data_IF_542215725804
#
_entry.id   IF_542215725804
#
_cell.length_a   1.000
_cell.length_b   1.000
_cell.length_c   1.000
_cell.angle_alpha   90.00
_cell.angle_beta   90.00
_cell.angle_gamma   90.00
#
_symmetry.space_group_name_H-M   'P 1'
#
loop_
_entity.id
_entity.type
_entity.pdbx_description
1 polymer ?
#
# COMPACT_ATOMS: atom_id res chain seq x y z
N UNK A 1 -5.63 6.98 -40.63
CA UNK A 1 -4.99 7.44 -39.91
C UNK A 1 -5.00 6.52 -38.27
N UNK A 2 -3.92 5.51 -38.05
CA UNK A 2 -4.36 4.66 -37.08
C UNK A 2 -3.72 5.45 -35.56
N UNK A 3 -4.90 5.76 -34.92
CA UNK A 3 -4.58 6.55 -33.58
C UNK A 3 -3.88 5.40 -32.85
N UNK A 4 -2.67 5.98 -32.49
CA UNK A 4 -2.07 4.81 -31.37
C UNK A 4 -2.15 5.04 -29.86
N UNK A 5 -3.29 4.85 -29.77
CA UNK A 5 -4.00 4.81 -28.26
C UNK A 5 -4.38 3.73 -27.88
N UNK A 6 -4.93 2.88 -28.61
CA UNK A 6 -5.62 1.89 -28.26
C UNK A 6 -4.97 0.41 -27.63
N UNK A 7 -3.84 0.51 -27.27
CA UNK A 7 -2.86 -0.78 -26.90
C UNK A 7 -2.32 0.14 -25.57
N UNK A 8 -3.05 0.90 -25.51
CA UNK A 8 -2.21 1.42 -23.92
C UNK A 8 -3.67 0.95 -22.99
N UNK A 9 -5.00 0.49 -23.75
CA UNK A 9 -6.23 0.89 -22.42
C UNK A 9 -5.64 -0.74 -21.85
N UNK A 10 -5.59 -2.00 -22.30
CA UNK A 10 -5.49 -3.08 -21.91
C UNK A 10 -4.40 -3.86 -20.80
N UNK A 11 -3.18 -2.80 -20.93
CA UNK A 11 -1.82 -2.86 -19.94
C UNK A 11 -2.10 -2.47 -18.53
N UNK A 12 -3.01 -1.28 -18.52
CA UNK A 12 -3.41 0.01 -17.57
C UNK A 12 -3.94 -0.66 -16.68
N UNK A 13 -5.25 -1.16 -16.91
CA UNK A 13 -6.18 -2.40 -15.88
C UNK A 13 -5.10 -3.11 -15.27
N UNK A 14 -4.31 -4.14 -15.76
CA UNK A 14 -3.40 -5.07 -15.33
C UNK A 14 -2.61 -4.67 -14.07
N UNK A 15 -2.44 -3.32 -14.67
CA UNK A 15 -1.00 -2.53 -13.49
C UNK A 15 -2.25 -1.87 -12.58
N UNK A 16 -3.22 -1.17 -12.53
CA UNK A 16 -3.95 -1.10 -11.43
C UNK A 16 -4.34 -2.31 -10.80
N UNK A 17 -4.61 -3.43 -11.05
CA UNK A 17 -5.68 -4.21 -10.50
C UNK A 17 -3.94 -5.00 -9.72
N UNK A 18 -3.02 -4.91 -10.12
CA UNK A 18 -1.61 -5.04 -9.33
C UNK A 18 -1.59 -4.39 -7.94
N UNK A 19 -1.49 -3.31 -8.39
CA UNK A 19 -1.37 -2.10 -7.48
C UNK A 19 -2.17 -1.88 -6.14
N UNK A 20 -3.24 -2.33 -7.05
CA UNK A 20 -4.64 -2.20 -5.65
C UNK A 20 -4.63 -3.29 -4.79
N UNK A 21 -4.17 -4.43 -5.59
CA UNK A 21 -3.39 -5.45 -4.58
C UNK A 21 -2.89 -5.28 -3.18
N UNK A 22 -1.28 -4.80 -3.91
CA UNK A 22 -0.65 -4.60 -3.11
C UNK A 22 -1.30 -3.00 -1.79
N UNK A 23 -2.01 -2.29 -2.29
CA UNK A 23 -2.39 -1.15 -1.65
C UNK A 23 -3.33 -1.89 -0.53
N UNK A 24 -4.03 -3.04 -1.02
CA UNK A 24 -4.77 -3.69 0.19
C UNK A 24 -3.98 -4.39 1.18
N UNK A 25 -2.48 -5.01 0.66
CA UNK A 25 -1.65 -5.43 1.63
C UNK A 25 -1.32 -4.74 2.61
N UNK A 26 -0.68 -3.37 2.26
CA UNK A 26 -0.70 -2.44 2.86
C UNK A 26 -1.60 -1.72 3.61
N UNK A 27 -3.12 -1.80 3.69
CA UNK A 27 -3.93 -1.73 4.39
C UNK A 27 -4.23 -2.57 5.44
N UNK A 28 -4.01 -4.04 5.54
CA UNK A 28 -4.05 -5.16 6.20
C UNK A 28 -2.89 -5.07 6.71
N UNK A 29 -1.40 -4.60 6.85
CA UNK A 29 -0.38 -4.05 7.53
C UNK A 29 -0.88 -3.17 8.56
N UNK A 30 -1.23 -2.29 8.16
CA UNK A 30 -1.52 -0.75 8.62
C UNK A 30 -2.64 -0.91 9.53
N UNK A 31 -3.61 -2.13 9.55
CA UNK A 31 -4.56 -2.67 10.77
C UNK A 31 -4.05 -3.33 11.34
N UNK A 32 -3.02 -3.91 11.43
CA UNK A 32 -2.21 -5.07 12.12
C UNK A 32 -1.89 -3.93 13.24
N UNK A 33 -0.69 -3.34 12.37
CA UNK A 33 -0.26 -2.25 12.85
C UNK A 33 -0.80 -1.72 14.06
N UNK A 34 -1.88 -0.48 14.02
CA UNK A 34 -3.43 -0.22 14.54
C UNK A 34 -3.37 -0.58 15.45
N UNK A 35 -3.91 -2.42 15.23
CA UNK A 35 -4.37 -3.22 16.69
C UNK A 35 -3.23 -3.36 17.75
N UNK A 36 -2.20 -3.63 16.84
CA UNK A 36 -0.93 -3.52 17.83
C UNK A 36 -0.61 -2.37 18.99
N UNK A 37 -0.82 -1.33 18.80
CA UNK A 37 -0.50 0.27 19.03
C UNK A 37 -1.76 0.05 20.21
N UNK A 38 -3.13 -0.07 20.10
CA UNK A 38 -4.16 -0.21 20.98
C UNK A 38 -3.82 -1.13 21.90
N UNK A 39 -3.54 -2.54 21.54
CA UNK A 39 -3.06 -3.62 22.91
C UNK A 39 -1.89 -3.47 24.09
N UNK A 40 -1.10 -2.89 22.71
CA UNK A 40 0.11 -2.39 23.85
C UNK A 40 -0.06 -1.02 24.66
N UNK A 41 -1.65 -0.85 24.56
CA UNK A 41 -1.27 0.85 25.15
C UNK A 41 -0.27 1.84 24.64
N UNK A 42 0.31 1.86 23.51
CA UNK A 42 1.31 2.32 23.22
C UNK A 42 1.22 4.26 23.41
N UNK A 43 1.86 4.85 24.62
CA UNK A 43 1.21 6.55 24.30
C UNK A 43 -0.05 6.49 25.20
N UNK A 44 -0.47 5.04 25.96
CA UNK A 44 -1.91 5.50 26.41
C UNK A 44 -3.13 5.77 25.46
N UNK A 45 -2.63 5.41 24.46
CA UNK A 45 -3.75 5.85 23.23
C UNK A 45 -5.17 4.99 23.75
N UNK A 46 -5.12 3.53 24.23
CA UNK A 46 -5.86 3.28 24.60
C UNK A 46 -6.89 3.91 25.79
N UNK A 47 -5.97 4.33 26.90
CA UNK A 47 -6.66 4.54 27.76
C UNK A 47 -7.30 6.22 27.17
N UNK A 48 -6.39 6.76 26.71
CA UNK A 48 -6.94 8.49 26.30
C UNK A 48 -8.32 7.87 25.27
N UNK A 49 -9.05 7.16 24.48
CA UNK A 49 -9.76 6.77 23.70
C UNK A 49 -10.83 6.30 24.34
N UNK A 50 -10.71 6.03 25.67
CA UNK A 50 -11.93 5.36 26.48
C UNK A 50 -12.34 6.49 27.32
N UNK A 51 -11.17 7.76 27.84
CA UNK A 51 -11.36 8.76 28.49
C UNK A 51 -12.13 9.70 27.77
N UNK A 52 -11.91 9.28 26.27
CA UNK A 52 -12.74 10.56 25.74
C UNK A 52 -14.18 11.00 25.29
N UNK A 53 -15.27 11.56 25.10
CA UNK A 53 -16.44 11.15 24.32
C UNK A 53 -16.03 11.29 23.37
N UNK A 54 -15.21 11.39 22.41
CA UNK A 54 -15.02 11.40 20.71
C UNK A 54 -13.96 10.23 20.10
N UNK A 55 -14.11 9.40 21.24
CA UNK A 55 -12.81 8.15 21.44
C UNK A 55 -12.94 7.41 19.84
N UNK A 56 -14.34 7.04 19.39
CA UNK A 56 -14.81 6.56 18.09
C UNK A 56 -13.98 7.81 16.50
N UNK A 57 -14.19 8.96 17.01
CA UNK A 57 -13.28 9.74 15.55
C UNK A 57 -11.90 9.45 15.89
N UNK A 58 -11.38 9.40 17.15
CA UNK A 58 -10.33 8.91 16.92
C UNK A 58 -9.54 7.85 16.40
N UNK A 59 -10.10 6.90 16.89
CA UNK A 59 -10.11 5.12 16.20
C UNK A 59 -10.16 5.22 14.28
N UNK A 60 -11.08 6.31 13.73
CA UNK A 60 -10.96 6.53 12.47
C UNK A 60 -10.02 7.31 11.60
N UNK A 61 -9.58 8.15 12.53
CA UNK A 61 -8.59 8.74 12.05
C UNK A 61 -6.97 8.51 12.31
N UNK A 62 -6.63 7.39 12.99
CA UNK A 62 -6.08 6.93 13.33
C UNK A 62 -5.56 5.41 12.51
N UNK A 63 -6.79 4.76 12.41
CA UNK A 63 -6.78 3.77 11.22
C UNK A 63 -6.86 4.37 10.01
N UNK A 64 -7.50 5.80 9.67
CA UNK A 64 -7.34 5.74 8.31
C UNK A 64 -6.03 6.47 8.09
N UNK A 65 -5.36 7.23 8.46
CA UNK A 65 -4.02 7.48 8.75
C UNK A 65 -2.93 6.75 8.51
N UNK A 66 -3.24 5.37 9.42
CA UNK A 66 -2.32 4.28 9.06
C UNK A 66 -2.17 3.73 7.82
N UNK A 67 -3.50 3.46 7.40
CA UNK A 67 -4.09 2.71 6.22
C UNK A 67 -3.70 3.89 5.02
N UNK A 68 -3.33 5.05 5.15
CA UNK A 68 -2.89 5.86 3.71
C UNK A 68 -1.47 5.60 3.72
N UNK A 69 -0.46 5.78 4.72
CA UNK A 69 0.47 5.69 4.88
C UNK A 69 0.92 4.08 4.72
N UNK A 70 0.44 3.33 4.82
CA UNK A 70 1.10 2.03 4.78
C UNK A 70 0.57 1.39 3.38
N UNK A 71 -0.27 2.16 3.09
CA UNK A 71 -1.32 1.75 1.26
C UNK A 71 -0.45 2.81 0.51
N UNK A 72 0.24 3.60 0.99
CA UNK A 72 1.08 4.37 0.09
C UNK A 72 2.48 3.93 -0.31
N UNK A 73 3.05 3.54 0.85
CA UNK A 73 4.40 3.02 0.56
C UNK A 73 4.35 1.57 -0.04
N UNK A 74 3.18 0.62 0.39
CA UNK A 74 2.94 -0.72 -0.37
C UNK A 74 2.92 -0.49 -1.97
N UNK A 75 2.33 0.19 -1.92
CA UNK A 75 1.71 0.84 -3.47
C UNK A 75 3.22 1.50 -4.36
N UNK A 76 3.99 2.27 -3.60
CA UNK A 76 5.05 2.16 -4.01
C UNK A 76 6.20 1.33 -4.37
N UNK A 77 6.32 0.78 -3.69
CA UNK A 77 7.05 -0.41 -3.71
C UNK A 77 6.37 -1.74 -4.64
N UNK A 78 5.20 -1.74 -4.96
CA UNK A 78 4.68 -2.36 -6.46
C UNK A 78 5.44 -1.83 -7.45
N UNK A 79 5.11 0.02 -7.84
CA UNK A 79 5.78 0.24 -8.65
C UNK A 79 7.48 -0.08 -9.24
N UNK A 80 7.82 -0.02 -7.83
CA UNK A 80 9.62 0.08 -8.20
C UNK A 80 9.89 -1.64 -8.50
N UNK A 81 8.98 -2.43 -7.68
CA UNK A 81 8.89 -4.10 -8.22
C UNK A 81 8.73 -4.19 -9.93
N UNK A 82 7.69 -3.15 -10.81
CA UNK A 82 7.68 -3.24 -11.61
C UNK A 82 8.44 -2.98 -12.55
N UNK A 83 9.31 -1.69 -12.33
CA UNK A 83 10.24 -1.07 -12.97
C UNK A 83 11.53 -2.08 -13.20
N UNK A 84 11.82 -3.00 -12.34
CA UNK A 84 12.53 -3.76 -12.07
C UNK A 84 12.42 -5.20 -13.08
N UNK A 85 11.45 -5.19 -12.91
CA UNK A 85 11.27 -6.74 -13.85
C UNK A 85 11.16 -6.16 -15.61
N UNK A 86 11.31 -4.99 -15.98
CA UNK A 86 11.54 -4.15 -17.30
C UNK A 86 12.80 -4.40 -17.35
N UNK A 87 13.64 -3.63 -16.36
CA UNK A 87 15.37 -3.40 -16.63
C UNK A 87 16.36 -4.55 -16.02
N UNK A 88 16.08 -5.86 -16.07
CA UNK A 88 16.60 -7.44 -15.82
C UNK A 88 17.19 -7.24 -17.50
N UNK A 89 18.67 -7.53 -17.62
CA UNK A 89 18.85 -7.81 -19.23
C UNK A 89 19.12 -9.35 -19.02
N UNK A 90 18.75 -9.78 -20.33
CA UNK A 90 18.89 -11.08 -20.60
C UNK A 90 20.01 -11.66 -20.03
N UNK A 91 19.78 -13.01 -19.28
CA UNK A 91 20.79 -13.67 -18.58
C UNK A 91 21.22 -14.90 -19.61
N UNK A 92 21.82 -13.65 -20.72
CA UNK A 92 23.18 -14.25 -21.25
C UNK A 92 24.10 -14.26 -20.98
N UNK A 93 24.66 -14.93 -19.69
CA UNK A 93 26.41 -15.00 -19.46
C UNK A 93 26.77 -15.92 -20.20
N UNK A 94 27.07 -16.13 -22.08
CA UNK A 94 27.22 -16.35 -22.48
C UNK A 94 28.52 -15.24 -23.49
N UNK A 95 29.40 -14.76 -22.61
CA UNK A 95 30.58 -14.05 -22.88
C UNK A 95 31.97 -14.22 -22.29
N UNK A 96 32.82 -14.82 -22.29
CA UNK A 96 33.82 -15.00 -21.96
C UNK A 96 34.02 -14.10 -20.58
#
# INVERSE_FOLDING_TARGET
MRNPLSHLHWTAQTTLIFLFKHMLAGICGGFFFGALLLYYDISKLWTMISSSSDGWLVMIVMFTGLAVTFGSIAMGWGIFSLAQERDDPPEDHTYY
#
